data_IF_399420061604
#
_entry.id   IF_399420061604
#
_cell.length_a   1.000
_cell.length_b   1.000
_cell.length_c   1.000
_cell.angle_alpha   90.00
_cell.angle_beta   90.00
_cell.angle_gamma   90.00
#
_symmetry.space_group_name_H-M   'P 1'
#
loop_
_entity.id
_entity.type
_entity.pdbx_description
1 polymer ?
#
# COMPACT_ATOMS: atom_id res chain seq x y z
N UNK A 1 -10.35 -1.13 -10.96
CA UNK A 1 -10.30 -0.77 -9.87
C UNK A 1 -9.28 0.54 -9.04
N UNK A 2 -7.73 0.09 -9.48
CA UNK A 2 -7.00 0.78 -8.60
C UNK A 2 -6.89 2.26 -9.43
N UNK A 3 -7.12 2.36 -10.22
CA UNK A 3 -6.73 3.55 -10.99
C UNK A 3 -7.89 4.52 -10.65
N UNK A 4 -8.97 4.17 -10.22
CA UNK A 4 -10.04 4.51 -10.13
C UNK A 4 -10.19 4.63 -8.14
N UNK A 5 -9.48 4.60 -7.96
CA UNK A 5 -9.18 4.66 -6.16
C UNK A 5 -8.56 6.53 -6.06
N UNK A 6 -7.95 6.83 -7.84
CA UNK A 6 -6.77 8.18 -7.13
C UNK A 6 -7.80 9.22 -6.83
N UNK A 7 -7.63 10.01 -5.73
CA UNK A 7 -8.38 11.03 -5.35
C UNK A 7 -9.42 10.60 -4.03
N UNK A 8 -9.38 9.39 -3.73
CA UNK A 8 -10.63 8.32 -3.00
C UNK A 8 -10.51 8.98 -1.47
N UNK A 9 -11.50 9.00 -0.60
CA UNK A 9 -11.39 9.47 0.77
C UNK A 9 -11.69 7.94 1.51
N UNK A 10 -11.81 7.12 0.46
CA UNK A 10 -12.09 6.21 1.67
C UNK A 10 -11.36 5.18 2.56
N UNK A 11 -10.01 5.48 2.14
CA UNK A 11 -9.00 5.44 2.97
C UNK A 11 -8.12 6.41 3.71
N UNK A 12 -8.43 7.20 4.20
CA UNK A 12 -8.60 8.26 5.13
C UNK A 12 -8.09 7.63 6.41
N UNK A 13 -9.51 6.82 7.00
CA UNK A 13 -9.97 6.21 8.49
C UNK A 13 -9.90 5.23 8.55
N UNK A 14 -9.17 4.65 9.81
CA UNK A 14 -9.47 3.06 10.28
C UNK A 14 -9.80 3.44 11.85
N UNK A 15 -10.73 3.07 12.18
CA UNK A 15 -11.49 3.47 13.64
C UNK A 15 -11.34 1.92 14.82
N UNK A 16 -10.21 1.98 15.79
CA UNK A 16 -10.08 1.24 16.21
C UNK A 16 -10.23 1.85 18.00
N UNK A 17 -10.62 0.79 18.91
CA UNK A 17 -10.35 1.33 20.34
C UNK A 17 -9.28 0.90 21.14
N UNK A 18 -8.14 1.94 21.00
CA UNK A 18 -7.15 2.22 21.95
C UNK A 18 -7.55 2.68 22.77
N UNK A 19 -6.93 2.13 23.98
CA UNK A 19 -7.05 2.35 25.39
C UNK A 19 -8.35 2.71 26.00
N UNK A 20 -9.33 1.85 25.24
CA UNK A 20 -10.84 1.57 25.47
C UNK A 20 -11.29 2.87 24.76
N UNK A 21 -10.63 4.09 24.00
CA UNK A 21 -11.15 4.84 23.44
C UNK A 21 -10.98 4.72 21.95
N UNK A 22 -12.05 5.51 20.90
CA UNK A 22 -12.09 5.03 19.35
C UNK A 22 -11.15 5.69 19.25
N UNK A 23 -10.67 5.63 18.30
CA UNK A 23 -9.61 6.46 17.63
C UNK A 23 -9.24 5.76 15.89
N UNK A 24 -8.31 7.38 15.45
CA UNK A 24 -8.24 6.91 14.01
C UNK A 24 -6.96 6.59 13.56
N UNK A 25 -6.45 4.96 13.74
CA UNK A 25 -5.47 4.49 13.45
C UNK A 25 -4.31 5.03 12.09
N UNK A 26 -4.88 5.79 10.97
CA UNK A 26 -4.84 5.94 9.76
C UNK A 26 -4.00 7.31 9.71
N UNK A 27 -4.63 8.30 10.62
CA UNK A 27 -4.65 9.40 11.13
C UNK A 27 -4.80 10.47 9.87
N UNK A 28 -6.23 10.43 9.87
CA UNK A 28 -6.97 10.64 8.61
C UNK A 28 -6.43 10.44 7.24
N UNK A 29 -5.40 9.07 6.81
CA UNK A 29 -4.64 8.83 5.43
C UNK A 29 -3.56 9.35 5.43
N UNK A 30 -3.09 9.51 6.61
CA UNK A 30 -2.01 9.63 6.88
C UNK A 30 -0.63 8.15 6.87
N UNK A 31 -1.57 7.33 7.35
CA UNK A 31 -0.61 5.94 7.34
C UNK A 31 -1.48 5.29 6.79
N UNK A 32 -1.95 5.44 5.47
CA UNK A 32 -3.16 4.53 4.83
C UNK A 32 -2.52 3.92 4.00
N UNK A 33 -0.98 3.88 3.95
CA UNK A 33 -0.67 2.71 2.44
C UNK A 33 -1.21 1.47 2.09
N UNK A 34 -0.61 0.96 3.15
CA UNK A 34 -1.02 -0.52 3.38
C UNK A 34 -2.28 -1.11 3.37
N UNK A 35 -3.59 0.04 4.01
CA UNK A 35 -4.58 0.05 4.05
C UNK A 35 -4.96 -0.34 2.43
N UNK A 36 -4.83 0.87 2.16
CA UNK A 36 -5.01 0.82 0.57
C UNK A 36 -4.82 -0.66 -0.20
N UNK A 37 -3.69 -1.08 -0.07
CA UNK A 37 -3.07 -1.82 -0.96
C UNK A 37 -3.74 -3.53 -0.50
N UNK A 38 -4.13 -3.54 0.96
CA UNK A 38 -4.67 -4.42 1.36
C UNK A 38 -6.11 -4.88 0.84
N UNK A 39 -6.91 -3.77 1.41
CA UNK A 39 -8.62 -3.58 0.85
C UNK A 39 -8.34 -4.25 -0.41
N UNK A 40 -7.56 -3.85 -1.50
CA UNK A 40 -7.98 -3.75 -3.12
C UNK A 40 -7.53 -5.32 -3.22
N UNK A 41 -6.67 -5.50 -2.35
CA UNK A 41 -6.04 -7.19 -2.13
C UNK A 41 -6.96 -7.96 -1.97
N UNK A 42 -7.65 -7.55 -1.26
CA UNK A 42 -8.27 -8.58 -0.54
C UNK A 42 -9.61 -8.47 -1.50
N UNK A 43 -10.10 -7.62 -1.58
CA UNK A 43 -11.33 -7.51 -2.57
C UNK A 43 -11.51 -8.13 -3.72
N UNK A 44 -10.21 -8.55 -4.10
CA UNK A 44 -9.98 -10.00 -5.58
C UNK A 44 -9.03 -11.22 -4.75
N UNK A 45 -9.58 -11.48 -3.56
CA UNK A 45 -9.00 -12.83 -2.91
C UNK A 45 -7.48 -13.20 -3.11
N UNK A 46 -6.58 -11.77 -3.28
CA UNK A 46 -5.31 -12.26 -3.85
C UNK A 46 -4.36 -12.33 -1.70
N UNK A 47 -5.24 -11.54 -1.21
CA UNK A 47 -4.67 -11.83 0.17
C UNK A 47 -6.00 -12.50 1.06
N UNK A 48 -5.54 -12.69 2.35
CA UNK A 48 -6.18 -13.57 3.63
C UNK A 48 -7.04 -12.27 4.42
N UNK A 49 -6.30 -11.44 4.56
CA UNK A 49 -6.98 -10.32 5.59
C UNK A 49 -6.69 -8.92 5.37
N UNK A 50 -7.30 -8.08 5.61
CA UNK A 50 -6.98 -6.44 6.03
C UNK A 50 -5.49 -6.25 7.01
N UNK A 51 -4.89 -5.01 6.49
CA UNK A 51 -3.83 -4.77 7.23
C UNK A 51 -3.42 -3.33 7.15
N UNK A 52 -3.17 -3.22 8.01
CA UNK A 52 -2.72 -2.01 8.53
C UNK A 52 -1.11 -1.08 8.20
N UNK A 53 -0.32 -2.37 8.12
CA UNK A 53 1.38 -2.35 8.11
C UNK A 53 1.49 -2.75 6.87
N UNK A 54 2.88 -2.39 6.19
CA UNK A 54 3.03 -2.59 5.17
C UNK A 54 3.66 -3.79 5.39
N UNK A 55 4.23 -3.99 6.54
CA UNK A 55 4.85 -5.54 7.30
C UNK A 55 3.71 -6.52 7.01
N UNK A 56 2.56 -6.05 7.95
CA UNK A 56 1.67 -7.52 7.61
C UNK A 56 1.25 -7.38 6.28
N UNK A 57 0.77 -6.92 5.87
CA UNK A 57 0.56 -6.78 4.11
C UNK A 57 1.45 -7.63 3.03
N UNK A 58 2.66 -7.75 3.90
CA UNK A 58 3.60 -8.52 2.69
C UNK A 58 3.82 -9.93 3.50
N UNK A 59 3.55 -10.08 4.75
CA UNK A 59 3.60 -11.43 5.67
C UNK A 59 2.49 -12.38 4.82
N UNK A 60 1.17 -11.58 4.49
CA UNK A 60 0.38 -12.39 3.57
C UNK A 60 0.41 -12.58 2.28
N UNK A 61 0.86 -11.43 1.52
CA UNK A 61 1.01 -11.65 0.09
C UNK A 61 2.00 -13.28 0.17
N UNK A 62 2.78 -12.88 1.29
CA UNK A 62 3.91 -14.64 0.70
C UNK A 62 3.17 -15.37 1.61
N UNK A 63 2.45 -16.03 2.32
CA UNK A 63 2.03 -16.91 2.33
C UNK A 63 0.37 -16.76 1.63
N UNK A 64 0.29 -16.12 1.00
CA UNK A 64 -0.55 -15.87 -0.50
C UNK A 64 -0.09 -16.40 -1.71
N UNK A 65 0.81 -16.92 -1.87
CA UNK A 65 1.35 -17.05 -3.04
C UNK A 65 2.63 -15.65 -4.09
N UNK A 66 2.18 -14.76 -3.12
CA UNK A 66 3.28 -13.60 -3.84
C UNK A 66 4.50 -13.86 -3.85
N UNK A 67 5.38 -13.64 -5.00
CA UNK A 67 6.87 -13.80 -5.04
C UNK A 67 7.55 -12.57 -5.53
N UNK A 68 8.66 -12.35 -5.04
CA UNK A 68 9.48 -11.77 -5.25
C UNK A 68 9.89 -11.37 -7.13
N UNK A 69 9.77 -10.59 -7.67
CA UNK A 69 10.45 -10.13 -9.20
C UNK A 69 11.27 -9.42 -9.44
N UNK A 70 12.35 -9.51 -9.94
CA UNK A 70 13.56 -8.15 -10.34
C UNK A 70 13.13 -6.73 -11.06
N UNK A 71 11.96 -7.41 -11.96
CA UNK A 71 11.38 -6.21 -12.98
C UNK A 71 10.37 -5.73 -12.64
N UNK A 72 9.69 -4.14 -12.68
CA UNK A 72 8.17 -3.97 -12.41
C UNK A 72 7.27 -4.75 -13.76
N UNK A 73 6.39 -5.48 -13.62
CA UNK A 73 5.21 -5.63 -14.61
C UNK A 73 3.38 -5.04 -14.24
N UNK A 74 3.05 -4.49 -15.04
CA UNK A 74 1.72 -3.53 -14.70
C UNK A 74 0.70 -4.87 -13.89
N UNK A 75 0.62 -4.16 -12.92
CA UNK A 75 -0.24 -4.62 -11.60
C UNK A 75 0.78 -5.27 -10.42
N UNK A 76 2.09 -5.47 -10.52
CA UNK A 76 2.87 -6.20 -9.80
C UNK A 76 2.61 -4.86 -8.24
N UNK A 77 2.89 -5.47 -6.82
CA UNK A 77 2.98 -4.54 -6.02
C UNK A 77 4.82 -3.60 -5.99
N UNK A 78 4.52 -2.74 -5.38
CA UNK A 78 5.88 -2.37 -4.71
C UNK A 78 5.77 -1.62 -4.04
N UNK A 79 7.35 -2.02 -2.93
CA UNK A 79 7.50 -1.79 -1.38
C UNK A 79 8.74 -1.02 -1.60
N UNK A 80 8.64 -0.09 -1.10
CA UNK A 80 9.47 1.28 -1.55
C UNK A 80 10.21 0.79 0.19
N UNK A 81 11.76 0.94 0.30
CA UNK A 81 12.72 1.20 1.58
C UNK A 81 11.98 2.29 2.54
N UNK A 82 12.62 2.16 3.98
CA UNK A 82 12.28 3.22 4.51
C UNK A 82 12.32 4.52 4.48
N UNK A 83 12.00 5.30 4.70
CA UNK A 83 11.95 6.82 4.59
C UNK A 83 11.61 7.80 5.88
N UNK A 84 12.28 8.29 6.26
CA UNK A 84 11.84 9.31 7.47
C UNK A 84 11.15 10.63 7.41
N UNK A 85 10.07 10.56 8.22
CA UNK A 85 8.80 11.28 7.75
C UNK A 85 8.86 12.59 8.38
N UNK A 86 7.82 13.81 8.65
CA UNK A 86 8.59 15.28 9.00
C UNK A 86 8.55 14.85 10.86
N UNK A 87 8.08 13.66 11.26
CA UNK A 87 8.24 13.83 12.41
C UNK A 87 9.23 13.17 13.20
N UNK A 88 9.92 12.41 12.36
CA UNK A 88 11.23 11.48 12.53
C UNK A 88 10.59 10.00 12.37
N UNK A 89 9.90 9.68 12.22
CA UNK A 89 9.61 8.49 12.22
C UNK A 89 9.79 7.44 10.93
N UNK A 90 10.42 6.76 10.61
CA UNK A 90 10.51 5.80 9.42
C UNK A 90 9.74 4.95 9.26
N UNK A 91 9.00 4.95 7.83
CA UNK A 91 8.23 4.35 7.29
C UNK A 91 8.48 3.64 6.05
N UNK A 92 8.33 2.16 6.20
CA UNK A 92 8.06 1.52 4.69
C UNK A 92 6.76 2.19 3.38
N UNK A 93 6.28 2.29 2.29
CA UNK A 93 5.55 1.94 1.52
C UNK A 93 5.58 1.19 0.90
N UNK A 94 4.11 1.44 0.06
CA UNK A 94 3.39 -0.04 -0.54
C UNK A 94 2.81 0.56 -1.56
N UNK A 95 2.77 0.30 -2.82
CA UNK A 95 1.56 0.85 -4.09
C UNK A 95 1.95 -0.64 -4.71
N UNK A 96 1.09 0.01 -6.09
CA UNK A 96 0.90 -1.09 -7.27
C UNK A 96 1.74 0.11 -8.49
N UNK A 97 2.24 -0.90 -9.25
CA UNK A 97 2.80 -0.23 -10.22
C UNK A 97 1.43 -0.51 -11.54
N UNK A 98 1.56 0.61 -11.92
CA UNK A 98 0.65 0.74 -13.28
C UNK A 98 1.40 0.69 -14.83
N UNK A 99 2.57 0.31 -14.67
CA UNK A 99 3.13 0.63 -16.33
C UNK A 99 3.92 1.87 -16.87
N UNK A 100 4.53 2.05 -17.82
CA UNK A 100 4.57 3.46 -18.25
C UNK A 100 6.16 4.16 -17.12
N UNK A 101 6.43 3.09 -16.22
CA UNK A 101 6.90 4.22 -14.98
C UNK A 101 6.76 4.93 -13.91
N UNK A 102 5.11 4.37 -13.95
CA UNK A 102 4.34 5.06 -13.16
C UNK A 102 3.78 4.01 -11.75
N UNK A 103 3.65 4.66 -10.80
CA UNK A 103 3.26 3.57 -9.65
C UNK A 103 1.30 4.46 -8.99
N UNK A 104 0.33 3.52 -8.54
CA UNK A 104 -0.36 4.23 -7.65
C UNK A 104 -0.31 3.94 -6.37
N UNK A 105 -0.39 5.02 -5.54
CA UNK A 105 -0.02 4.55 -3.71
C UNK A 105 -0.39 5.90 -3.01
N UNK A 106 -0.99 5.50 -1.71
CA UNK A 106 -1.44 6.22 -1.05
C UNK A 106 -0.35 7.62 -0.49
N UNK A 107 -0.80 8.79 -0.65
CA UNK A 107 -0.32 10.18 -0.49
C UNK A 107 -0.44 10.50 0.85
N UNK A 108 0.82 10.70 1.61
CA UNK A 108 0.04 11.18 3.33
C UNK A 108 -0.03 12.37 3.25
N UNK A 109 0.80 13.36 2.30
CA UNK A 109 0.16 14.88 1.96
C UNK A 109 -1.49 15.21 1.67
N UNK A 110 -1.72 14.38 0.40
CA UNK A 110 -2.91 14.43 0.14
C UNK A 110 -4.17 13.76 0.58
N UNK A 111 -3.47 12.57 1.68
CA UNK A 111 -4.30 11.72 2.12
C UNK A 111 -4.85 10.79 1.16
N UNK A 112 -4.82 10.84 0.04
CA UNK A 112 -5.52 9.76 -0.73
C UNK A 112 -4.86 8.93 -1.67
N UNK A 113 -5.08 8.13 -2.88
CA UNK A 113 -4.35 7.27 -3.73
C UNK A 113 -4.12 8.25 -5.13
N UNK A 114 -2.57 8.25 -5.31
CA UNK A 114 -2.11 9.33 -6.29
C UNK A 114 -1.34 8.58 -7.11
N UNK A 115 -1.04 8.96 -8.37
CA UNK A 115 -0.54 8.27 -9.64
C UNK A 115 1.09 9.40 -9.27
N UNK A 116 2.26 8.63 -9.48
CA UNK A 116 3.30 9.49 -9.05
C UNK A 116 4.47 8.57 -9.85
N UNK A 117 5.41 8.81 -10.17
CA UNK A 117 6.96 7.90 -10.72
C UNK A 117 7.03 6.58 -9.40
N UNK A 118 7.20 5.75 -9.90
CA UNK A 118 7.56 4.66 -9.27
C UNK A 118 9.43 4.68 -8.40
N UNK A 119 10.19 5.26 -9.28
CA UNK A 119 11.16 5.55 -8.87
C UNK A 119 11.35 7.23 -7.57
N UNK A 120 10.00 7.44 -7.11
CA UNK A 120 10.11 8.70 -6.34
C UNK A 120 10.90 8.23 -4.82
N UNK A 121 11.15 7.08 -4.47
CA UNK A 121 11.95 6.26 -3.46
C UNK A 121 12.48 4.83 -4.05
N UNK A 122 13.73 4.72 -3.15
CA UNK A 122 14.07 3.91 -3.32
C UNK A 122 13.08 2.65 -3.44
N UNK A 123 13.34 1.99 -4.16
CA UNK A 123 12.56 0.53 -4.25
C UNK A 123 13.55 -0.93 -3.89
N UNK A 124 12.64 -1.36 -2.46
CA UNK A 124 13.13 -2.24 -1.90
C UNK A 124 12.90 -3.89 -2.64
N UNK A 125 11.03 -3.96 -2.95
CA UNK A 125 10.89 -5.00 -3.84
C UNK A 125 9.70 -4.88 -4.87
N UNK A 126 9.95 -5.50 -5.56
CA UNK A 126 8.46 -5.93 -6.85
C UNK A 126 7.92 -7.42 -6.11
N UNK A 127 6.61 -7.55 -6.38
CA UNK A 127 6.05 -8.81 -5.48
C UNK A 127 4.89 -8.82 -6.84
N UNK A 128 4.84 -10.35 -7.28
CA UNK A 128 3.78 -10.57 -8.23
C UNK A 128 3.15 -11.87 -7.73
N UNK A 129 2.01 -12.20 -8.59
CA UNK A 129 1.11 -13.58 -8.05
C UNK A 129 0.83 -13.90 -9.64
N UNK A 130 1.11 -14.95 -9.78
CA UNK A 130 0.74 -16.11 -10.90
C UNK A 130 -0.95 -16.05 -11.59
N UNK A 131 -1.67 -16.01 -10.49
CA UNK A 131 -3.50 -15.11 -10.64
C UNK A 131 -3.55 -13.72 -11.67
N UNK A 132 -2.39 -13.23 -11.55
CA UNK A 132 -2.15 -11.71 -12.55
C UNK A 132 -2.00 -12.74 -13.62
N UNK A 133 -2.96 -11.91 -15.01
CA UNK A 133 -2.74 -12.12 -15.72
C UNK A 133 -1.71 -10.77 -17.03
#
# INVERSE_FOLDING_TARGET
MIRNSVGANLFRNLYALVNGKRADIMRDGDLSCAFFVSFILLGFSFIKSLHGTVNGTVKDMKSSGWRRIKKPRQGCIVVWSPATDENGESHRHIGFYIGGGKAISNDSKKRSPCIHPYKIRKVDTFYWNNKLK
#
